data_IF_589984160388
#
_entry.id   IF_589984160388
#
_cell.length_a   1.000
_cell.length_b   1.000
_cell.length_c   1.000
_cell.angle_alpha   90.00
_cell.angle_beta   90.00
_cell.angle_gamma   90.00
#
_symmetry.space_group_name_H-M   'P 1'
#
loop_
_entity.id
_entity.type
_entity.pdbx_description
1 polymer ?
#
# COMPACT_ATOMS: atom_id res chain seq x y z
N UNK A 1 6.03 -2.86 -1.28
CA UNK A 1 5.03 -4.18 -1.20
C UNK A 1 4.22 -3.75 -2.78
N UNK A 2 3.91 -2.79 -3.36
CA UNK A 2 3.14 -3.10 -5.03
C UNK A 2 4.52 -3.59 -5.92
N UNK A 3 5.88 -2.76 -5.50
CA UNK A 3 7.15 -3.36 -6.85
C UNK A 3 7.24 -4.61 -6.07
N UNK A 4 7.43 -5.44 -4.83
CA UNK A 4 6.86 -7.26 -4.73
C UNK A 4 6.39 -7.74 -5.47
N UNK A 5 5.23 -7.16 -5.83
CA UNK A 5 4.28 -7.83 -6.81
C UNK A 5 4.19 -7.52 -8.40
N UNK A 6 5.07 -6.38 -8.64
CA UNK A 6 5.20 -6.10 -10.28
C UNK A 6 6.56 -6.38 -10.56
N UNK A 7 7.58 -6.67 -9.85
CA UNK A 7 9.04 -6.32 -9.80
C UNK A 7 9.62 -5.53 -10.78
N UNK A 8 9.01 -4.41 -10.50
CA UNK A 8 9.05 -3.14 -10.50
C UNK A 8 8.60 -2.01 -10.26
N UNK A 9 9.05 -0.48 -10.03
CA UNK A 9 8.41 0.25 -10.01
C UNK A 9 7.08 0.27 -10.30
N UNK A 10 6.01 0.69 -9.31
CA UNK A 10 4.44 1.29 -9.27
C UNK A 10 4.56 2.29 -10.01
N UNK A 11 5.21 3.59 -9.40
CA UNK A 11 5.33 4.98 -10.37
C UNK A 11 7.26 5.29 -10.63
N UNK A 12 7.21 4.67 -12.07
CA UNK A 12 8.56 4.92 -12.57
C UNK A 12 8.67 6.49 -12.97
N UNK A 13 9.55 7.20 -13.06
CA UNK A 13 9.79 8.44 -12.78
C UNK A 13 11.24 8.84 -13.00
N UNK A 14 12.11 9.83 -14.59
CA UNK A 14 13.09 10.23 -13.89
C UNK A 14 13.77 11.43 -13.59
N UNK A 15 11.99 11.90 -12.79
CA UNK A 15 12.03 13.61 -12.01
C UNK A 15 10.87 13.01 -11.34
N UNK A 16 10.82 14.27 -10.10
CA UNK A 16 9.79 14.34 -9.36
C UNK A 16 8.74 15.01 -10.04
N UNK A 17 8.71 15.55 -11.15
CA UNK A 17 7.44 15.48 -12.15
C UNK A 17 6.85 14.86 -12.64
N UNK A 18 7.78 13.57 -13.48
CA UNK A 18 7.64 12.45 -14.01
C UNK A 18 6.87 11.82 -13.30
N UNK A 19 7.76 11.00 -12.15
CA UNK A 19 6.90 10.45 -10.67
C UNK A 19 5.56 11.19 -10.60
N UNK A 20 5.39 12.18 -10.25
CA UNK A 20 3.98 12.99 -10.34
C UNK A 20 2.65 12.40 -11.00
N UNK A 21 3.02 12.58 -12.56
CA UNK A 21 2.30 12.16 -13.66
C UNK A 21 2.06 10.72 -13.50
N UNK A 22 2.77 9.81 -13.26
CA UNK A 22 2.67 8.46 -13.11
C UNK A 22 1.41 8.15 -11.87
N UNK A 23 1.93 8.66 -10.47
CA UNK A 23 0.99 8.81 -9.59
C UNK A 23 -0.22 9.24 -10.51
N UNK A 24 -0.46 10.26 -10.72
CA UNK A 24 -2.03 11.14 -11.25
C UNK A 24 -2.66 9.80 -12.25
N UNK A 25 -1.70 9.16 -13.03
CA UNK A 25 -2.08 8.32 -13.77
C UNK A 25 -3.11 7.16 -13.73
N UNK A 26 -2.52 6.69 -11.98
CA UNK A 26 -2.87 5.63 -11.41
C UNK A 26 -4.11 5.76 -10.79
N UNK A 27 -3.81 7.17 -9.43
CA UNK A 27 -4.75 7.31 -8.90
C UNK A 27 -5.82 8.56 -9.07
N UNK A 28 -5.31 9.27 -10.45
CA UNK A 28 -6.36 9.98 -10.55
C UNK A 28 -6.17 11.76 -10.09
N UNK A 29 -5.99 12.59 -11.14
CA UNK A 29 -5.86 14.11 -10.84
C UNK A 29 -5.95 14.39 -9.05
N UNK A 30 -5.60 14.82 -8.24
CA UNK A 30 -6.05 15.34 -7.09
C UNK A 30 -7.35 16.37 -6.99
N UNK A 31 -7.70 16.48 -5.94
CA UNK A 31 -8.71 17.79 -5.96
C UNK A 31 -7.85 19.11 -5.32
N UNK A 32 -8.78 20.34 -5.64
CA UNK A 32 -7.80 21.16 -5.11
C UNK A 32 -7.99 21.02 -3.43
N UNK A 33 -8.71 20.60 -2.71
CA UNK A 33 -8.69 20.03 -1.60
C UNK A 33 -7.73 19.59 -0.84
N UNK A 34 -7.83 17.98 -1.71
CA UNK A 34 -6.77 16.97 -1.63
C UNK A 34 -5.30 17.90 -1.80
N UNK A 35 -5.01 18.42 -2.42
CA UNK A 35 -3.51 19.46 -3.01
C UNK A 35 -3.76 20.26 -1.03
N UNK A 36 -4.50 21.10 -1.38
CA UNK A 36 -4.19 21.91 -0.22
C UNK A 36 -3.87 21.41 1.37
N UNK A 37 -4.28 20.23 1.52
CA UNK A 37 -4.65 19.17 2.64
C UNK A 37 -2.68 18.49 2.68
N UNK A 38 -2.15 18.25 1.90
CA UNK A 38 -0.95 18.00 1.06
C UNK A 38 -0.19 19.25 1.77
N UNK A 39 0.30 20.04 0.96
CA UNK A 39 0.80 21.18 0.55
C UNK A 39 0.00 22.43 0.06
N UNK A 40 -0.22 23.40 0.77
CA UNK A 40 -0.96 24.47 0.20
C UNK A 40 0.05 25.78 -0.49
N UNK A 41 1.47 25.14 -0.55
CA UNK A 41 2.56 25.64 -1.36
C UNK A 41 2.25 25.79 -2.92
N UNK A 42 1.70 24.48 -3.39
CA UNK A 42 1.44 23.79 -4.45
C UNK A 42 -0.07 24.21 -5.20
N UNK A 43 -0.33 24.89 -4.72
CA UNK A 43 -2.50 25.33 -5.18
C UNK A 43 -2.41 26.02 -6.11
N UNK A 44 -1.00 26.51 -6.66
CA UNK A 44 -0.91 27.79 -8.04
C UNK A 44 -0.42 26.49 -9.14
N UNK A 45 -0.21 25.13 -8.94
CA UNK A 45 0.53 23.85 -9.84
C UNK A 45 -0.20 23.81 -10.55
N UNK A 46 -0.16 23.76 -12.01
CA UNK A 46 -1.51 23.12 -12.80
C UNK A 46 -0.82 21.31 -13.29
N UNK A 47 -1.36 20.89 -12.58
CA UNK A 47 -1.41 19.44 -12.65
C UNK A 47 -1.93 18.64 -13.91
N UNK A 48 -2.20 17.42 -14.85
CA UNK A 48 -2.23 17.34 -15.77
C UNK A 48 -3.83 16.86 -15.24
N UNK A 49 -4.65 17.19 -15.93
CA UNK A 49 -6.21 16.75 -15.83
C UNK A 49 -6.35 14.90 -16.46
N UNK A 50 -5.65 14.52 -15.77
CA UNK A 50 -6.60 12.88 -15.94
C UNK A 50 -7.89 12.77 -15.45
N UNK A 51 -8.75 12.44 -15.96
CA UNK A 51 -9.80 11.63 -15.51
C UNK A 51 -9.48 10.64 -14.27
N UNK A 52 -9.82 10.42 -13.39
CA UNK A 52 -9.87 9.21 -12.82
C UNK A 52 -10.54 8.30 -13.47
N UNK A 53 -9.72 6.85 -13.94
CA UNK A 53 -10.68 6.03 -14.15
C UNK A 53 -11.41 5.69 -13.98
N UNK A 54 -12.72 5.40 -14.55
CA UNK A 54 -14.48 5.59 -13.89
C UNK A 54 -14.59 4.08 -13.03
N UNK A 55 -13.34 3.64 -12.22
CA UNK A 55 -13.70 2.59 -11.53
C UNK A 55 -12.37 3.24 -10.39
N UNK A 56 -12.82 3.32 -9.41
CA UNK A 56 -12.36 3.94 -7.90
C UNK A 56 -10.76 3.61 -7.73
N UNK A 57 -9.94 4.25 -7.04
CA UNK A 57 -8.92 3.92 -6.78
C UNK A 57 -8.04 2.61 -6.44
N UNK A 58 -8.78 1.76 -6.77
CA UNK A 58 -8.78 0.41 -6.42
C UNK A 58 -8.59 -0.21 -7.38
N UNK A 59 -9.29 0.09 -8.63
CA UNK A 59 -9.55 -0.35 -9.60
C UNK A 59 -8.37 -0.18 -10.87
N UNK A 60 -7.91 1.11 -10.67
CA UNK A 60 -6.77 1.72 -11.42
C UNK A 60 -5.26 1.52 -10.36
N UNK A 61 -5.84 0.94 -9.33
CA UNK A 61 -4.48 0.08 -8.77
C UNK A 61 -4.77 -1.25 -9.22
N UNK A 62 -5.79 -1.94 -9.11
CA UNK A 62 -6.18 -3.75 -9.87
C UNK A 62 -5.71 -3.76 -10.57
N UNK A 63 -5.65 -2.68 -12.02
CA UNK A 63 -5.36 -2.94 -13.46
C UNK A 63 -3.68 -2.75 -13.50
N UNK A 64 -3.05 -1.72 -12.25
CA UNK A 64 -1.96 -1.54 -12.68
C UNK A 64 -1.16 -2.98 -12.65
N UNK A 65 -1.64 -3.22 -11.41
CA UNK A 65 -1.06 -4.73 -10.59
C UNK A 65 -1.27 -5.97 -11.23
N UNK A 66 -2.13 -5.83 -12.09
CA UNK A 66 -2.40 -7.05 -13.11
C UNK A 66 -1.81 -6.72 -14.35
N UNK A 67 -1.12 -5.80 -14.40
CA UNK A 67 -0.45 -6.44 -15.98
C UNK A 67 1.00 -7.47 -15.96
N UNK A 68 0.80 -8.22 -16.84
CA UNK A 68 2.07 -9.05 -16.88
C UNK A 68 3.52 -8.17 -17.41
N UNK A 69 4.19 -8.75 -16.62
CA UNK A 69 5.65 -8.04 -17.21
C UNK A 69 6.25 -9.21 -18.38
N UNK A 70 6.80 -8.85 -19.20
CA UNK A 70 7.44 -9.85 -20.17
C UNK A 70 6.99 -11.25 -20.37
N UNK A 71 5.43 -11.03 -20.06
CA UNK A 71 4.74 -12.45 -20.64
C UNK A 71 4.50 -13.58 -19.24
N UNK A 72 5.31 -12.72 -18.09
CA UNK A 72 5.28 -13.41 -16.43
C UNK A 72 4.24 -13.18 -15.82
N UNK A 73 2.91 -13.77 -15.49
CA UNK A 73 2.26 -13.89 -14.75
C UNK A 73 2.96 -13.79 -12.82
N UNK A 74 3.02 -12.43 -12.76
CA UNK A 74 3.47 -12.51 -11.42
C UNK A 74 2.12 -12.44 -10.57
N UNK A 75 2.08 -13.09 -8.88
CA UNK A 75 1.00 -13.89 -8.34
C UNK A 75 0.07 -12.73 -8.52
N UNK A 76 -1.25 -13.00 -8.62
CA UNK A 76 -2.07 -12.15 -8.70
C UNK A 76 -2.42 -11.19 -7.18
N UNK A 77 -2.43 -10.24 -7.19
CA UNK A 77 -2.45 -9.78 -5.81
C UNK A 77 -3.72 -9.87 -5.55
N UNK A 78 -3.82 -10.04 -3.93
CA UNK A 78 -5.37 -10.51 -3.37
C UNK A 78 -5.75 -9.26 -3.04
N UNK A 79 -7.20 -9.43 -2.71
CA UNK A 79 -8.06 -8.25 -2.70
C UNK A 79 -7.44 -7.24 -1.57
N UNK A 80 -7.29 -7.94 0.14
CA UNK A 80 -6.37 -7.20 1.19
C UNK A 80 -5.21 -6.52 0.28
N UNK A 81 -3.95 -7.52 -0.24
CA UNK A 81 -3.13 -6.47 -0.93
C UNK A 81 -3.31 -5.40 -1.26
N UNK A 82 -4.08 -4.84 -2.18
CA UNK A 82 -4.72 -4.37 -3.14
C UNK A 82 -5.30 -3.34 -2.01
N UNK A 83 -6.54 -3.53 -1.34
CA UNK A 83 -6.90 -2.47 -0.13
C UNK A 83 -5.91 -2.20 0.64
N UNK A 84 -4.94 -2.55 1.24
CA UNK A 84 -4.04 -1.88 1.79
C UNK A 84 -2.85 -0.86 1.10
N UNK A 85 -2.72 -1.16 0.02
CA UNK A 85 -1.99 -0.29 -1.15
C UNK A 85 -2.82 0.61 -1.12
N UNK A 86 -4.03 0.88 -1.85
CA UNK A 86 -4.87 2.22 -2.13
C UNK A 86 -4.96 2.70 -0.82
N UNK A 87 -5.26 2.21 0.01
CA UNK A 87 -5.20 3.42 1.97
C UNK A 87 -3.76 3.70 2.11
N UNK A 88 -2.97 3.07 2.06
CA UNK A 88 -1.53 3.73 2.19
C UNK A 88 -1.02 4.64 1.28
N UNK A 89 -1.60 4.83 -0.27
CA UNK A 89 -1.74 5.95 -1.08
C UNK A 89 -3.07 7.05 -1.49
N UNK A 90 -3.70 7.03 -0.55
CA UNK A 90 -4.57 8.60 -0.19
C UNK A 90 -3.86 9.48 -0.11
N UNK A 91 -4.06 10.05 -1.03
CA UNK A 91 -3.59 11.99 -1.31
C UNK A 91 -3.74 12.84 0.35
N UNK A 92 -5.11 12.69 0.84
CA UNK A 92 -4.92 13.21 2.01
C UNK A 92 -4.39 12.86 3.26
N UNK A 93 -3.48 13.60 4.00
CA UNK A 93 -2.87 12.57 4.93
C UNK A 93 -3.30 12.70 6.64
N UNK A 94 -4.62 12.94 6.56
CA UNK A 94 -5.61 12.84 7.62
C UNK A 94 -6.02 11.45 7.28
N UNK A 95 -6.06 10.95 6.10
CA UNK A 95 -7.47 10.00 5.43
C UNK A 95 -6.44 8.50 5.19
N UNK A 96 -5.12 8.84 5.38
CA UNK A 96 -3.97 7.85 4.74
C UNK A 96 -3.69 7.05 6.21
N UNK A 97 -3.70 5.67 5.78
CA UNK A 97 -3.86 4.96 7.28
C UNK A 97 -2.54 5.63 8.00
N UNK A 98 -2.56 5.47 9.03
CA UNK A 98 -1.23 5.64 10.09
C UNK A 98 -0.71 4.05 9.56
N UNK A 99 0.87 4.32 10.81
CA UNK A 99 1.69 2.57 10.38
C UNK A 99 0.83 1.69 11.45
N UNK A 100 0.13 1.98 12.33
CA UNK A 100 0.00 0.94 13.32
C UNK A 100 -1.52 0.65 12.76
N UNK A 101 -2.86 1.29 12.10
CA UNK A 101 -3.56 0.90 11.49
C UNK A 101 -3.15 0.59 10.18
N UNK A 102 -2.18 0.03 9.76
CA UNK A 102 -2.02 -0.65 8.32
C UNK A 102 -1.32 -1.63 9.10
N UNK A 103 -0.87 -2.01 10.25
CA UNK A 103 -0.11 -3.22 10.73
C UNK A 103 -1.41 -4.29 11.49
N UNK A 104 -2.72 -3.56 11.34
CA UNK A 104 -3.80 -4.39 12.19
C UNK A 104 -4.77 -4.29 10.57
N UNK A 105 -4.33 -4.26 9.47
CA UNK A 105 -4.46 -4.08 8.38
C UNK A 105 -5.37 -5.82 7.91
N UNK A 106 -6.51 -6.76 7.25
CA UNK A 106 -6.57 -7.70 7.15
C UNK A 106 -5.45 -8.35 6.60
N UNK A 107 -4.85 -7.63 5.50
CA UNK A 107 -3.84 -8.53 4.98
C UNK A 107 -2.74 -9.14 6.04
N UNK A 108 -2.73 -8.74 6.92
CA UNK A 108 -1.83 -9.59 8.05
C UNK A 108 -2.44 -9.91 8.83
N UNK A 109 -3.78 -10.66 8.45
CA UNK A 109 -4.43 -11.55 9.58
C UNK A 109 -3.37 -13.13 9.93
N UNK A 110 -3.02 -13.62 8.92
CA UNK A 110 -2.18 -15.03 8.75
C UNK A 110 -0.86 -14.37 9.53
N UNK A 111 -0.55 -13.34 9.61
CA UNK A 111 0.70 -12.79 10.87
C UNK A 111 -0.02 -12.78 12.08
N UNK A 112 -1.02 -12.82 12.85
CA UNK A 112 -1.46 -12.47 13.58
C UNK A 112 -2.39 -13.88 13.92
N UNK A 113 -2.27 -15.03 13.06
CA UNK A 113 -3.02 -16.08 13.92
C UNK A 113 -1.57 -16.92 14.32
N UNK A 114 -1.66 -17.86 15.67
CA UNK A 114 -0.72 -18.25 16.38
C UNK A 114 -0.10 -19.72 15.76
N UNK A 115 -1.15 -19.91 15.04
CA UNK A 115 -0.98 -21.30 14.09
C UNK A 115 0.00 -20.98 13.20
N UNK A 116 0.22 -20.06 12.88
CA UNK A 116 1.19 -19.80 11.53
C UNK A 116 2.46 -19.83 11.91
N UNK A 117 3.28 -20.59 10.87
CA UNK A 117 4.49 -20.91 10.63
C UNK A 117 5.22 -20.94 9.59
N UNK A 118 6.11 -20.52 9.54
CA UNK A 118 7.17 -20.11 8.41
C UNK A 118 8.32 -21.54 8.32
N UNK A 119 8.15 -21.57 6.56
CA UNK A 119 9.02 -23.12 6.49
C UNK A 119 10.24 -22.39 6.64
N UNK A 120 11.31 -22.49 7.15
CA UNK A 120 12.93 -22.47 7.09
C UNK A 120 13.42 -22.28 6.01
N UNK A 121 13.69 -20.71 4.77
CA UNK A 121 13.98 -20.32 4.09
C UNK A 121 14.99 -20.90 3.31
N UNK A 122 16.20 -21.70 4.42
CA UNK A 122 17.41 -22.27 4.22
C UNK A 122 17.42 -23.71 4.21
N UNK A 123 16.84 -24.69 4.48
CA UNK A 123 16.61 -25.68 4.60
C UNK A 123 15.36 -26.08 4.39
N UNK A 124 14.79 -26.58 2.82
CA UNK A 124 13.66 -27.42 2.40
C UNK A 124 12.89 -28.14 3.13
N UNK A 125 13.78 -28.88 4.22
CA UNK A 125 13.15 -29.43 4.79
C UNK A 125 13.70 -29.56 6.57
N UNK A 126 14.10 -28.14 6.70
CA UNK A 126 15.10 -27.47 7.65
C UNK A 126 13.58 -27.74 8.95
N UNK A 127 13.40 -27.43 10.44
CA UNK A 127 12.37 -26.93 11.34
C UNK A 127 11.48 -25.84 11.05
N UNK A 128 10.17 -26.12 11.27
CA UNK A 128 9.56 -24.90 11.05
C UNK A 128 9.43 -24.04 12.39
N UNK A 129 9.96 -22.88 11.80
CA UNK A 129 10.10 -21.68 12.90
C UNK A 129 8.43 -21.11 13.35
N UNK A 130 8.64 -20.86 14.31
CA UNK A 130 7.59 -19.70 15.20
C UNK A 130 7.93 -18.42 14.60
N UNK A 131 6.58 -18.25 14.37
CA UNK A 131 6.54 -15.97 14.12
C UNK A 131 7.65 -15.32 15.26
N UNK A 132 8.51 -14.65 15.32
CA UNK A 132 8.31 -13.33 16.37
C UNK A 132 7.37 -13.03 16.85
N UNK A 133 7.37 -12.40 17.74
CA UNK A 133 6.01 -11.55 18.23
C UNK A 133 6.08 -10.01 17.98
N UNK A 134 5.43 -10.28 16.38
CA UNK A 134 5.60 -8.88 15.72
C UNK A 134 4.12 -7.66 15.89
N UNK A 135 3.37 -8.41 17.09
CA UNK A 135 2.04 -7.25 17.67
C UNK A 135 2.39 -6.74 18.79
N UNK A 136 3.49 -7.13 19.84
CA UNK A 136 3.68 -7.34 21.17
C UNK A 136 4.20 -5.93 21.51
N UNK A 137 3.08 -4.99 21.19
CA UNK A 137 3.16 -3.32 21.68
C UNK A 137 3.55 -2.58 22.62
N UNK A 138 4.70 -2.34 22.99
CA UNK A 138 5.12 -1.46 24.42
C UNK A 138 3.38 -0.65 24.85
N UNK A 139 3.53 0.02 26.18
CA UNK A 139 2.59 0.40 26.51
C UNK A 139 2.58 1.58 25.75
N UNK A 140 3.95 2.39 25.63
CA UNK A 140 3.87 3.45 24.39
C UNK A 140 2.87 3.43 23.46
N UNK A 141 3.37 2.50 22.73
CA UNK A 141 2.84 1.74 21.15
C UNK A 141 1.28 1.57 21.25
N UNK A 142 0.51 1.26 22.67
CA UNK A 142 -0.70 1.04 22.63
C UNK A 142 -1.69 2.81 23.32
N UNK A 143 -1.20 3.27 23.56
CA UNK A 143 -1.49 4.80 23.46
C UNK A 143 -1.80 5.20 22.10
N UNK A 144 -1.35 5.15 21.51
CA UNK A 144 -1.72 5.41 19.65
C UNK A 144 -2.43 4.88 19.02
N UNK A 145 -3.40 4.07 19.48
CA UNK A 145 -4.45 3.78 19.18
C UNK A 145 -5.52 3.07 19.72
N UNK A 146 -6.94 3.62 20.30
CA UNK A 146 -7.95 2.82 21.82
C UNK A 146 -8.02 1.55 21.17
N UNK A 147 -8.18 0.90 19.83
CA UNK A 147 -8.98 0.20 19.21
C UNK A 147 -8.22 -1.40 19.10
N UNK A 148 -6.98 -1.18 19.91
CA UNK A 148 -6.20 -2.88 19.96
C UNK A 148 -6.37 -3.49 20.83
N UNK A 149 -7.40 -3.14 21.67
CA UNK A 149 -7.61 -4.10 22.84
C UNK A 149 -9.36 -4.60 22.28
N UNK A 150 -9.93 -5.80 21.32
CA UNK A 150 -10.38 -6.34 21.05
C UNK A 150 -9.80 -7.67 20.25
#
# INVERSE_FOLDING_TARGET
>A
MAELMLGQPLFPGESGIDQLVEIIKVLGTPTKEQIRTMNPNYMEHKFPQIKPHPFNKVSGLKAALSKPLNGQVFRKASQEAIELIAALLEYTPTQRLSAIEAMVHPFFDELRDPSTRFPDSRHSNGPVKDLPELFNFSKHGKHATPFLLL
#
